data_IF_109136788395
#
_entry.id   IF_109136788395
#
_cell.length_a   1.000
_cell.length_b   1.000
_cell.length_c   1.000
_cell.angle_alpha   90.00
_cell.angle_beta   90.00
_cell.angle_gamma   90.00
#
_symmetry.space_group_name_H-M   'P 1'
#
loop_
_entity.id
_entity.type
_entity.pdbx_description
1 polymer ?
#
# COMPACT_ATOMS: atom_id res chain seq x y z
N UNK A 1 24.38 6.52 24.90
CA UNK A 1 22.80 7.37 25.48
C UNK A 1 22.11 6.81 23.33
N UNK A 2 21.36 5.54 23.84
CA UNK A 2 20.58 5.31 22.36
C UNK A 2 19.27 5.58 22.58
N UNK A 3 18.81 6.66 21.69
CA UNK A 3 17.59 7.46 21.61
C UNK A 3 17.13 6.45 20.34
N UNK A 4 16.02 5.99 20.66
CA UNK A 4 14.82 5.20 20.55
C UNK A 4 14.49 5.81 19.16
N UNK A 5 15.00 5.03 17.98
CA UNK A 5 14.16 6.05 17.06
C UNK A 5 13.03 5.12 16.83
N UNK A 6 11.96 6.45 16.86
CA UNK A 6 10.03 6.13 16.60
C UNK A 6 10.01 5.19 15.40
N UNK A 7 9.77 3.64 15.92
CA UNK A 7 9.09 2.96 14.90
C UNK A 7 8.12 3.12 14.38
N UNK A 8 7.86 4.61 13.76
CA UNK A 8 6.98 4.44 12.83
C UNK A 8 6.76 2.74 12.22
N UNK A 9 5.40 2.95 12.57
CA UNK A 9 4.75 1.19 11.76
C UNK A 9 4.19 1.84 10.15
N UNK A 10 5.31 1.54 9.33
CA UNK A 10 5.20 1.90 7.96
C UNK A 10 4.83 -0.04 7.58
N UNK A 11 3.31 -0.40 8.30
CA UNK A 11 2.95 -1.42 7.78
C UNK A 11 3.09 -2.06 6.36
N UNK A 12 2.86 -1.23 5.47
CA UNK A 12 3.24 -1.16 3.87
C UNK A 12 3.69 -0.37 3.21
N UNK A 13 5.11 -0.42 2.73
CA UNK A 13 5.56 0.85 1.95
C UNK A 13 4.87 1.36 0.47
N UNK A 14 4.88 2.53 0.22
CA UNK A 14 4.18 3.29 -0.47
C UNK A 14 3.45 2.23 -1.82
N UNK A 15 2.39 1.99 -2.33
CA UNK A 15 2.42 1.00 -3.49
C UNK A 15 1.77 2.17 -4.68
N UNK A 16 2.67 2.43 -6.19
CA UNK A 16 2.34 3.16 -7.07
C UNK A 16 1.64 2.45 -8.06
N UNK A 17 0.47 2.40 -8.57
CA UNK A 17 -0.38 2.06 -9.86
C UNK A 17 -0.49 3.05 -11.03
N UNK A 18 -0.04 2.39 -12.08
CA UNK A 18 -0.41 3.02 -13.47
C UNK A 18 -0.68 1.81 -14.27
N UNK A 19 -1.91 2.47 -14.78
CA UNK A 19 -2.68 2.23 -15.80
C UNK A 19 -3.11 2.27 -17.33
N UNK A 20 -2.52 1.63 -18.21
CA UNK A 20 -2.76 1.87 -19.52
C UNK A 20 -3.85 1.47 -19.89
N UNK A 21 -4.95 1.97 -19.97
CA UNK A 21 -6.49 1.47 -20.82
C UNK A 21 -6.22 1.09 -22.05
N UNK A 22 -5.61 1.69 -23.12
CA UNK A 22 -5.56 1.25 -24.57
C UNK A 22 -5.07 -0.34 -24.23
N UNK A 23 -3.80 -0.62 -23.62
CA UNK A 23 -3.29 -1.59 -23.87
C UNK A 23 -3.76 -3.01 -22.98
N UNK A 24 -4.71 -2.29 -22.09
CA UNK A 24 -5.33 -3.30 -20.75
C UNK A 24 -3.70 -3.76 -19.85
N UNK A 25 -3.30 -2.88 -19.21
CA UNK A 25 -1.82 -3.37 -18.76
C UNK A 25 -1.58 -2.04 -17.25
N UNK A 26 -1.28 -2.88 -16.56
CA UNK A 26 -1.40 -2.34 -14.97
C UNK A 26 0.51 -2.50 -14.38
N UNK A 27 1.02 -1.57 -13.76
CA UNK A 27 2.13 -1.76 -13.43
C UNK A 27 1.63 -1.18 -12.26
N UNK A 28 2.40 -2.18 -11.51
CA UNK A 28 2.39 -1.82 -9.54
C UNK A 28 3.99 -1.46 -9.37
N UNK A 29 4.41 -0.60 -8.47
CA UNK A 29 5.49 0.26 -8.51
C UNK A 29 5.72 0.03 -6.82
N UNK A 30 6.36 -0.60 -6.46
CA UNK A 30 6.83 -0.92 -4.78
C UNK A 30 8.34 -0.86 -4.35
N UNK A 31 8.27 -1.67 -3.57
CA UNK A 31 9.68 -2.03 -2.42
C UNK A 31 9.71 -3.11 -2.85
N UNK A 32 10.81 -3.40 -3.07
CA UNK A 32 10.59 -5.11 -1.99
C UNK A 32 12.23 -5.53 -1.52
N UNK A 33 11.85 -6.38 -0.63
CA UNK A 33 13.33 -6.72 0.25
C UNK A 33 13.49 -8.15 -0.28
N UNK A 34 15.02 -8.35 -0.42
CA UNK A 34 15.57 -9.45 -1.06
C UNK A 34 16.27 -9.87 -0.15
N UNK A 35 15.99 -10.81 0.92
CA UNK A 35 16.81 -10.78 2.11
C UNK A 35 16.77 -9.92 3.42
N UNK A 36 18.00 -10.14 4.29
CA UNK A 36 18.07 -8.96 5.19
C UNK A 36 18.22 -7.67 4.43
N UNK A 37 18.88 -7.29 3.52
CA UNK A 37 19.27 -5.95 2.64
C UNK A 37 18.33 -5.28 2.61
N UNK A 38 18.92 -3.73 1.68
CA UNK A 38 17.81 -2.78 1.63
C UNK A 38 17.29 -2.85 0.36
N UNK A 39 16.00 -2.13 1.12
CA UNK A 39 14.70 -2.70 -0.31
C UNK A 39 14.70 -1.98 -1.74
N UNK A 40 15.04 -2.93 -2.21
CA UNK A 40 14.92 -2.17 -3.82
C UNK A 40 13.29 -1.89 -4.79
N UNK A 41 13.60 -0.81 -5.54
CA UNK A 41 12.13 -0.29 -6.32
C UNK A 41 11.91 -1.80 -7.57
N UNK A 42 11.30 -2.25 -7.21
CA UNK A 42 10.37 -3.08 -8.40
C UNK A 42 9.18 -2.60 -8.78
N UNK A 43 9.14 -3.25 -9.80
CA UNK A 43 8.13 -2.97 -10.87
C UNK A 43 7.25 -4.32 -11.36
N UNK A 44 6.21 -4.84 -10.97
CA UNK A 44 4.97 -6.00 -11.52
C UNK A 44 4.44 -5.58 -12.85
N UNK A 45 4.55 -6.25 -13.97
CA UNK A 45 3.60 -6.00 -15.25
C UNK A 45 3.01 -6.29 -15.49
N UNK A 46 1.70 -6.67 -14.83
CA UNK A 46 0.20 -7.39 -15.38
C UNK A 46 -0.48 -6.81 -16.24
N UNK A 47 -1.10 -7.76 -17.55
CA UNK A 47 -1.56 -8.00 -18.70
C UNK A 47 -3.00 -8.68 -18.81
N UNK A 48 -4.05 -7.78 -19.28
CA UNK A 48 -5.28 -8.88 -19.62
C UNK A 48 -5.88 -8.81 -18.89
N UNK A 49 -6.51 -10.10 -18.13
CA UNK A 49 -7.35 -10.29 -17.56
C UNK A 49 -6.82 -10.27 -16.26
N UNK A 50 -5.83 -10.56 -15.81
CA UNK A 50 -4.81 -10.40 -14.10
C UNK A 50 -4.87 -8.92 -13.86
N UNK A 51 -4.62 -8.07 -15.00
CA UNK A 51 -4.29 -7.02 -14.64
C UNK A 51 -6.00 -5.82 -14.40
N UNK A 52 -6.75 -6.71 -15.15
CA UNK A 52 -8.37 -6.12 -14.77
C UNK A 52 -8.79 -6.76 -13.16
N UNK A 53 -8.56 -7.93 -12.97
CA UNK A 53 -8.84 -8.82 -11.50
C UNK A 53 -7.88 -8.06 -10.33
N UNK A 54 -6.82 -7.47 -10.59
CA UNK A 54 -5.96 -6.96 -9.46
C UNK A 54 -6.45 -5.24 -9.60
N UNK A 55 -6.66 -4.62 -10.29
CA UNK A 55 -7.41 -3.37 -10.48
C UNK A 55 -8.93 -3.69 -9.35
N UNK A 56 -9.41 -4.57 -9.86
CA UNK A 56 -10.75 -4.71 -8.68
C UNK A 56 -10.22 -4.91 -7.30
N UNK A 57 -9.58 -6.05 -7.42
CA UNK A 57 -9.04 -6.16 -5.64
C UNK A 57 -8.39 -5.26 -4.89
N UNK A 58 -7.71 -4.39 -5.46
CA UNK A 58 -7.34 -2.93 -5.54
C UNK A 58 -8.26 -1.73 -5.13
N UNK A 59 -9.06 -1.62 -5.59
CA UNK A 59 -11.03 -1.11 -5.27
C UNK A 59 -11.31 -1.58 -4.40
N UNK A 60 -11.39 -2.91 -4.60
CA UNK A 60 -12.34 -3.33 -2.85
C UNK A 60 -11.60 -3.39 -1.92
N UNK A 61 -10.04 -3.00 -1.71
CA UNK A 61 -9.31 -2.88 -0.70
C UNK A 61 -9.90 -1.46 -0.12
N UNK A 62 -9.33 -0.14 -0.80
CA UNK A 62 -9.64 0.70 -1.15
C UNK A 62 -11.24 1.39 -0.71
N UNK A 63 -12.26 0.19 -1.13
CA UNK A 63 -13.40 0.64 -0.59
C UNK A 63 -13.72 0.45 1.10
N UNK A 64 -12.99 -0.59 1.10
CA UNK A 64 -13.12 -0.81 2.56
C UNK A 64 -12.12 -0.38 3.99
N UNK A 65 -11.35 1.05 3.16
CA UNK A 65 -10.26 1.82 4.50
C UNK A 65 -11.21 2.74 4.22
N UNK A 66 -12.37 3.05 5.07
CA UNK A 66 -12.93 3.93 5.31
C UNK A 66 -12.03 4.93 6.63
N UNK A 67 -11.78 5.90 6.02
CA UNK A 67 -11.18 7.23 6.57
C UNK A 67 -11.77 7.78 7.88
N UNK A 68 -12.94 6.88 8.43
CA UNK A 68 -14.06 7.49 9.40
C UNK A 68 -13.45 6.52 10.89
N UNK A 69 -12.36 5.77 10.83
CA UNK A 69 -12.17 4.72 11.94
C UNK A 69 -11.45 5.35 13.03
N UNK A 70 -10.72 6.41 12.77
CA UNK A 70 -9.71 7.19 13.56
C UNK A 70 -10.32 8.01 14.28
N UNK A 71 -11.32 9.18 14.23
CA UNK A 71 -11.85 9.75 15.09
C UNK A 71 -12.30 9.46 16.51
N UNK A 72 -12.89 8.11 16.41
CA UNK A 72 -13.91 7.40 17.09
C UNK A 72 -13.57 7.28 18.50
N UNK A 73 -12.34 6.78 18.65
CA UNK A 73 -11.54 6.27 19.97
C UNK A 73 -10.56 7.49 21.03
N UNK A 74 -11.04 8.70 20.47
CA UNK A 74 -10.57 9.67 22.00
C UNK A 74 -11.63 8.86 23.29
N UNK A 75 -10.68 8.57 24.04
CA UNK A 75 -11.52 8.37 25.20
C UNK A 75 -11.92 9.72 25.40
N UNK A 76 -13.45 9.98 25.94
CA UNK A 76 -14.43 10.37 26.93
C UNK A 76 -13.80 10.22 28.45
N UNK A 77 -12.81 10.99 28.56
CA UNK A 77 -12.57 10.95 30.01
C UNK A 77 -10.74 10.94 30.38
N UNK A 78 -9.91 12.01 30.03
CA UNK A 78 -9.15 12.25 30.77
C UNK A 78 -9.52 13.90 31.24
N UNK A 79 -10.60 13.81 32.06
CA UNK A 79 -10.55 15.51 32.90
C UNK A 79 -9.35 15.49 34.26
#
# INVERSE_FOLDING_TARGET
>A
MTELKSIAFMVFPPIRLEWNSERKELDVHGLMHVGLDEAQPTVVQLQGASALQTLRAFRALLDRIDIDAEERDTPRGLQ
#
